data_IF_868862548326
#
_entry.id   IF_868862548326
#
_cell.length_a   1.000
_cell.length_b   1.000
_cell.length_c   1.000
_cell.angle_alpha   90.00
_cell.angle_beta   90.00
_cell.angle_gamma   90.00
#
_symmetry.space_group_name_H-M   'P 1'
#
loop_
_entity.id
_entity.type
_entity.pdbx_description
1 polymer ?
#
# COMPACT_ATOMS: atom_id res chain seq x y z
N UNK A 1 28.79 -3.90 8.22
CA UNK A 1 28.36 -5.89 8.37
C UNK A 1 27.41 -5.77 9.87
N UNK A 2 27.53 -7.19 10.19
CA UNK A 2 26.59 -7.21 10.97
C UNK A 2 27.56 -8.33 11.77
N UNK A 3 27.76 -8.22 13.19
CA UNK A 3 29.11 -9.03 14.21
C UNK A 3 30.33 -9.26 13.26
N UNK A 4 30.38 -8.43 12.18
CA UNK A 4 31.70 -8.83 11.41
C UNK A 4 31.87 -9.47 10.52
N UNK A 5 30.71 -9.57 9.91
CA UNK A 5 30.06 -10.74 8.85
C UNK A 5 29.54 -9.10 8.26
N UNK A 6 30.07 -9.39 6.08
CA UNK A 6 29.20 -8.94 5.54
C UNK A 6 27.78 -9.15 5.46
N UNK A 7 26.72 -8.17 5.37
CA UNK A 7 25.55 -8.13 5.12
C UNK A 7 25.31 -7.89 3.03
N UNK A 8 25.34 -8.83 2.76
CA UNK A 8 24.58 -8.47 1.04
C UNK A 8 23.31 -8.04 0.96
N UNK A 9 22.76 -7.23 1.95
CA UNK A 9 21.32 -6.56 2.24
C UNK A 9 21.59 -5.51 3.03
N UNK A 10 20.68 -4.42 3.03
CA UNK A 10 20.50 -3.25 3.49
C UNK A 10 19.72 -2.93 5.00
N UNK A 11 18.87 -4.42 5.01
CA UNK A 11 18.16 -4.57 6.13
C UNK A 11 18.42 -5.93 7.10
N UNK A 12 18.27 -5.42 8.42
CA UNK A 12 18.18 -6.28 9.62
C UNK A 12 16.89 -6.86 10.14
N UNK A 13 16.65 -8.44 9.94
CA UNK A 13 15.73 -8.86 11.06
C UNK A 13 16.10 -8.37 12.42
N UNK A 14 14.55 -8.08 13.32
CA UNK A 14 14.63 -8.23 14.39
C UNK A 14 15.23 -8.89 15.15
N UNK A 15 15.27 -10.40 15.17
CA UNK A 15 16.02 -11.34 16.01
C UNK A 15 17.26 -11.06 15.77
N UNK A 16 17.54 -10.60 14.98
CA UNK A 16 19.25 -10.60 14.52
C UNK A 16 20.03 -9.44 15.35
N UNK A 17 19.56 -8.97 16.29
CA UNK A 17 19.58 -7.57 16.97
C UNK A 17 19.02 -8.11 18.50
N UNK A 18 18.20 -8.85 18.26
CA UNK A 18 17.54 -8.81 20.15
C UNK A 18 18.04 -8.96 20.92
N UNK A 19 19.53 -9.72 20.90
CA UNK A 19 20.39 -10.15 21.78
C UNK A 19 21.77 -8.94 21.88
N UNK A 20 21.56 -7.85 21.21
CA UNK A 20 22.52 -7.25 20.79
C UNK A 20 23.57 -6.92 19.80
N UNK A 21 23.50 -6.60 19.09
CA UNK A 21 24.49 -6.81 17.78
C UNK A 21 25.95 -5.23 17.70
N UNK A 22 26.54 -6.03 17.41
CA UNK A 22 27.85 -4.81 16.48
C UNK A 22 27.66 -4.30 14.65
N UNK A 23 27.13 -3.53 14.45
CA UNK A 23 26.79 -2.95 13.42
C UNK A 23 28.11 -2.12 12.84
N UNK A 24 28.26 -2.55 11.57
CA UNK A 24 29.34 -1.21 11.23
C UNK A 24 28.99 -1.05 9.85
N UNK A 25 28.85 0.28 9.75
CA UNK A 25 28.30 0.70 8.49
C UNK A 25 29.51 1.50 7.87
N UNK A 26 29.90 1.41 6.79
CA UNK A 26 30.76 1.97 5.88
C UNK A 26 30.54 2.94 5.14
N UNK A 27 30.73 3.95 4.99
CA UNK A 27 29.83 5.49 4.21
C UNK A 27 31.04 5.14 2.94
N UNK A 28 30.32 5.63 1.99
CA UNK A 28 31.00 5.86 0.86
C UNK A 28 30.55 7.26 0.16
N UNK A 29 31.51 8.41 -0.17
CA UNK A 29 30.67 9.23 -0.83
C UNK A 29 30.04 8.91 -2.14
N UNK A 30 30.26 7.91 -2.66
CA UNK A 30 29.77 7.43 -3.80
C UNK A 30 28.39 6.38 -3.57
N UNK A 31 27.49 6.94 -3.75
CA UNK A 31 26.32 6.03 -4.24
C UNK A 31 26.67 4.36 -4.48
N UNK A 32 27.06 3.53 -3.29
CA UNK A 32 27.14 1.99 -3.95
C UNK A 32 25.36 1.83 -4.79
N UNK A 33 25.69 1.17 -6.07
CA UNK A 33 24.40 0.89 -6.75
C UNK A 33 24.16 0.18 -5.79
N UNK A 34 23.26 -0.33 -5.00
CA UNK A 34 22.12 -1.59 -4.39
C UNK A 34 22.14 -2.63 -5.67
N UNK A 35 22.98 -3.64 -5.47
CA UNK A 35 22.60 -4.84 -6.69
C UNK A 35 21.86 -5.46 -5.65
N UNK A 36 20.80 -4.76 -6.03
CA UNK A 36 19.38 -5.18 -5.88
C UNK A 36 18.91 -6.89 -6.44
N UNK A 37 20.15 -7.64 -6.98
CA UNK A 37 20.03 -8.80 -7.37
C UNK A 37 19.64 -9.84 -6.60
N UNK A 38 19.16 -10.09 -5.48
CA UNK A 38 18.57 -11.16 -4.91
C UNK A 38 17.15 -11.18 -5.62
N UNK A 39 17.19 -12.18 -6.66
CA UNK A 39 15.88 -13.08 -7.40
C UNK A 39 15.79 -13.53 -6.36
N UNK A 40 14.37 -13.60 -5.66
CA UNK A 40 13.79 -14.19 -4.73
C UNK A 40 14.05 -15.94 -5.03
N UNK A 41 14.72 -16.66 -4.09
CA UNK A 41 14.86 -18.33 -4.33
C UNK A 41 13.33 -18.41 -4.94
N UNK A 42 13.13 -19.71 -5.98
CA UNK A 42 12.01 -19.99 -6.64
C UNK A 42 11.04 -20.34 -5.49
N UNK A 43 9.52 -20.05 -5.86
CA UNK A 43 8.51 -19.77 -4.89
C UNK A 43 7.94 -18.58 -3.73
N UNK A 44 8.81 -17.96 -3.94
CA UNK A 44 8.66 -16.48 -3.31
C UNK A 44 7.74 -15.19 -4.02
N UNK A 45 6.41 -14.76 -3.65
CA UNK A 45 6.06 -13.58 -4.32
C UNK A 45 6.94 -12.03 -3.83
N UNK A 46 6.74 -11.51 -4.44
CA UNK A 46 7.61 -10.40 -4.51
C UNK A 46 6.72 -9.18 -4.83
N UNK A 47 6.45 -8.43 -4.21
CA UNK A 47 5.02 -7.45 -3.97
C UNK A 47 5.83 -6.16 -3.66
N UNK A 48 5.60 -5.46 -4.69
CA UNK A 48 6.01 -3.84 -4.00
C UNK A 48 4.53 -3.21 -3.96
N UNK A 49 4.79 -2.61 -2.67
CA UNK A 49 3.82 -1.30 -2.28
C UNK A 49 4.22 -0.12 -2.69
N UNK A 50 3.33 1.06 -3.58
CA UNK A 50 3.86 2.24 -3.48
C UNK A 50 2.83 2.69 -3.49
N UNK A 51 3.07 3.76 -2.55
CA UNK A 51 1.95 4.83 -1.79
C UNK A 51 2.24 6.18 -2.17
N UNK A 52 1.15 6.77 -2.11
CA UNK A 52 1.03 8.53 -1.78
C UNK A 52 1.69 9.44 -2.67
N UNK A 53 1.95 8.63 -4.06
CA UNK A 53 2.65 9.71 -5.59
C UNK A 53 2.33 10.76 -5.47
N UNK A 54 0.97 11.46 -5.06
CA UNK A 54 0.38 12.49 -5.22
C UNK A 54 0.55 13.26 -5.79
N UNK A 55 0.60 13.53 -7.06
CA UNK A 55 1.21 14.58 -7.94
C UNK A 55 -0.02 15.83 -8.00
N UNK A 56 1.05 16.84 -7.76
CA UNK A 56 0.54 18.00 -7.21
C UNK A 56 0.90 18.72 -5.81
N UNK A 57 1.13 18.04 -5.28
CA UNK A 57 1.00 18.04 -3.57
C UNK A 57 2.15 18.87 -3.23
N UNK A 58 3.46 18.91 -3.52
CA UNK A 58 4.33 19.69 -3.21
C UNK A 58 4.72 21.11 -3.44
N UNK A 59 4.01 21.26 -4.43
CA UNK A 59 3.31 22.59 -5.23
C UNK A 59 2.36 23.39 -5.29
N UNK A 60 1.36 22.87 -4.07
CA UNK A 60 0.00 22.87 -3.68
C UNK A 60 -0.62 23.38 -5.30
N UNK A 61 -0.61 22.43 -5.88
CA UNK A 61 -1.25 21.76 -7.34
C UNK A 61 -0.59 23.18 -8.29
N UNK A 62 0.46 23.72 -8.40
CA UNK A 62 1.21 24.70 -9.30
C UNK A 62 1.87 23.76 -10.91
N UNK A 63 2.23 22.72 -10.28
CA UNK A 63 3.59 21.71 -10.99
C UNK A 63 3.73 20.75 -10.50
N UNK A 64 4.10 20.05 -11.08
CA UNK A 64 4.24 17.90 -10.73
C UNK A 64 5.63 17.51 -11.07
N UNK A 65 6.99 18.72 -10.86
CA UNK A 65 8.35 18.29 -11.28
C UNK A 65 8.98 16.95 -10.27
N UNK A 66 8.61 17.45 -8.98
CA UNK A 66 9.08 16.50 -8.14
C UNK A 66 8.39 15.27 -7.61
N UNK A 67 7.46 14.91 -8.18
CA UNK A 67 6.54 13.79 -8.00
C UNK A 67 6.83 12.76 -9.50
N UNK A 68 6.98 13.76 -10.82
CA UNK A 68 7.44 12.95 -11.94
C UNK A 68 8.87 12.46 -11.45
N UNK A 69 9.57 12.70 -10.78
CA UNK A 69 10.76 12.32 -10.73
C UNK A 69 11.61 11.20 -9.72
N UNK A 70 10.54 12.16 -8.62
CA UNK A 70 10.73 10.89 -7.29
C UNK A 70 10.11 9.26 -7.62
N UNK A 71 8.38 9.33 -8.39
CA UNK A 71 7.57 8.23 -8.83
C UNK A 71 8.44 7.75 -10.09
N UNK A 72 9.31 8.77 -10.95
CA UNK A 72 10.34 7.79 -12.44
C UNK A 72 11.40 7.00 -11.16
N UNK A 73 11.79 7.54 -10.31
CA UNK A 73 13.16 6.86 -9.57
C UNK A 73 12.10 5.31 -9.16
N UNK A 74 11.18 5.61 -7.76
CA UNK A 74 10.65 4.60 -8.65
C UNK A 74 10.38 3.42 -8.81
N UNK A 75 9.86 3.76 -10.28
CA UNK A 75 9.45 3.04 -11.85
C UNK A 75 10.64 2.51 -11.78
N UNK A 76 11.75 3.14 -12.49
CA UNK A 76 13.24 2.56 -12.31
C UNK A 76 13.33 1.26 -11.24
N UNK A 77 13.39 1.62 -10.14
CA UNK A 77 13.54 0.65 -9.11
C UNK A 77 12.97 -0.56 -9.57
N UNK A 78 11.54 -0.16 -9.06
CA UNK A 78 10.66 -1.35 -9.98
C UNK A 78 10.89 -2.31 -11.08
N UNK A 79 11.29 -1.63 -12.13
CA UNK A 79 11.95 -2.55 -13.21
C UNK A 79 12.97 -3.07 -12.94
N UNK A 80 14.24 -2.81 -12.39
CA UNK A 80 15.35 -3.36 -11.69
C UNK A 80 14.89 -4.62 -11.30
N UNK A 81 14.10 -4.53 -10.06
CA UNK A 81 13.37 -5.42 -9.18
C UNK A 81 12.72 -6.59 -9.80
N UNK A 82 11.75 -6.33 -10.95
CA UNK A 82 11.29 -7.15 -11.39
C UNK A 82 10.31 -7.61 -10.24
N UNK A 83 8.97 -7.45 -9.59
CA UNK A 83 8.38 -8.13 -8.71
C UNK A 83 7.08 -8.21 -9.33
N UNK A 84 6.21 -9.50 -8.85
CA UNK A 84 5.16 -10.02 -9.12
C UNK A 84 3.91 -9.22 -9.44
N UNK A 85 4.21 -8.16 -8.68
CA UNK A 85 2.55 -7.04 -8.41
C UNK A 85 3.38 -6.17 -7.95
N UNK A 86 3.36 -4.75 -8.95
CA UNK A 86 2.88 -3.36 -8.05
C UNK A 86 1.45 -3.13 -7.69
N UNK A 87 1.09 -2.65 -6.31
CA UNK A 87 0.08 -2.36 -5.37
C UNK A 87 0.28 -0.93 -5.48
N UNK A 88 -0.54 0.55 -6.08
CA UNK A 88 -0.33 1.33 -5.49
C UNK A 88 -1.58 1.89 -4.45
N UNK A 89 -1.36 2.22 -3.35
CA UNK A 89 -2.27 2.42 -2.16
C UNK A 89 -2.80 3.40 -1.73
N UNK A 90 -3.11 4.23 -2.93
CA UNK A 90 -4.22 5.44 -3.09
C UNK A 90 -3.21 7.07 -3.30
N UNK A 91 -3.81 8.18 -3.25
CA UNK A 91 -3.41 9.24 -3.46
C UNK A 91 -2.49 9.57 -4.50
N UNK A 92 -2.83 9.06 -5.80
CA UNK A 92 -2.38 9.12 -7.17
C UNK A 92 -1.84 10.43 -7.49
N UNK A 93 -3.42 11.35 -7.03
CA UNK A 93 -3.18 12.72 -7.37
C UNK A 93 -3.00 13.56 -6.21
N UNK A 94 -2.98 15.04 -6.12
CA UNK A 94 -3.77 15.78 -4.66
C UNK A 94 -5.24 16.25 -4.90
N UNK A 95 -5.66 15.99 -6.52
CA UNK A 95 -6.76 17.00 -6.88
C UNK A 95 -7.34 15.90 -7.84
N UNK A 96 -8.71 15.24 -7.34
CA UNK A 96 -9.05 14.27 -8.42
C UNK A 96 -9.52 14.55 -9.34
N UNK A 97 -10.26 16.13 -9.43
CA UNK A 97 -10.85 16.62 -10.64
C UNK A 97 -9.45 17.51 -11.36
N UNK A 98 -8.38 16.74 -11.43
CA UNK A 98 -7.50 17.89 -12.04
C UNK A 98 -7.03 16.83 -13.39
N UNK A 99 -7.22 16.61 -14.60
CA UNK A 99 -6.75 15.61 -15.60
C UNK A 99 -5.46 16.10 -15.74
N UNK A 100 -4.81 17.36 -15.25
CA UNK A 100 -3.45 17.02 -15.93
C UNK A 100 -2.19 16.12 -14.78
N UNK A 101 -2.87 16.39 -13.54
CA UNK A 101 -2.08 15.61 -12.61
C UNK A 101 -2.39 13.76 -13.09
N UNK A 102 -3.34 13.53 -13.34
CA UNK A 102 -3.69 12.06 -13.87
C UNK A 102 -3.11 11.58 -14.91
N UNK A 103 -3.00 12.98 -16.07
CA UNK A 103 -2.36 12.35 -17.20
C UNK A 103 -0.61 12.10 -16.97
N UNK A 104 0.01 13.02 -15.76
CA UNK A 104 0.61 12.94 -15.39
C UNK A 104 1.61 11.34 -14.81
N UNK A 105 0.67 11.18 -13.75
CA UNK A 105 0.53 9.55 -12.81
C UNK A 105 0.65 8.92 -13.97
N UNK A 106 -0.53 8.81 -15.18
CA UNK A 106 -0.35 8.02 -16.06
C UNK A 106 1.03 7.73 -16.80
N UNK A 107 1.65 9.01 -17.16
CA UNK A 107 2.38 8.62 -18.08
C UNK A 107 3.93 8.13 -17.20
N UNK A 108 3.81 8.46 -16.02
CA UNK A 108 5.17 8.05 -15.34
C UNK A 108 5.02 6.69 -15.20
N UNK A 109 3.86 6.16 -14.39
CA UNK A 109 3.49 4.95 -14.10
C UNK A 109 3.33 3.75 -15.38
N UNK A 110 3.15 4.30 -16.68
CA UNK A 110 3.26 3.92 -18.04
C UNK A 110 4.83 3.35 -18.62
N UNK A 111 5.79 4.06 -18.01
CA UNK A 111 6.81 3.63 -17.54
C UNK A 111 7.56 1.93 -16.92
N UNK A 112 6.41 1.54 -16.02
CA UNK A 112 6.77 0.22 -15.61
C UNK A 112 6.90 -0.58 -16.89
N UNK A 113 7.75 -1.76 -16.50
CA UNK A 113 7.78 -3.17 -17.43
C UNK A 113 6.46 -3.64 -17.72
N UNK A 114 6.13 -3.69 -18.85
CA UNK A 114 4.55 -4.26 -19.10
C UNK A 114 4.41 -5.96 -18.52
N UNK A 115 5.46 -6.85 -18.21
CA UNK A 115 5.14 -7.91 -17.74
C UNK A 115 5.04 -8.09 -15.98
N UNK A 116 5.14 -6.66 -15.45
CA UNK A 116 4.63 -6.55 -13.90
C UNK A 116 3.17 -5.85 -14.15
N UNK A 117 2.54 -6.93 -13.51
CA UNK A 117 1.31 -6.65 -13.00
C UNK A 117 1.28 -5.14 -12.30
N UNK A 118 -0.12 -4.45 -12.23
CA UNK A 118 0.01 -3.10 -11.35
C UNK A 118 -1.33 -3.14 -10.99
N UNK A 119 -2.10 -2.62 -9.94
CA UNK A 119 -3.00 -2.54 -9.76
C UNK A 119 -3.34 -1.10 -8.48
N UNK A 120 -4.21 -0.54 -8.93
CA UNK A 120 -4.24 0.71 -7.91
C UNK A 120 -5.47 0.87 -6.96
N UNK A 121 -5.51 1.39 -5.94
CA UNK A 121 -6.28 2.21 -4.74
C UNK A 121 -6.67 3.10 -5.03
N UNK A 122 -8.03 4.21 -4.80
CA UNK A 122 -7.89 5.15 -4.45
C UNK A 122 -7.67 5.62 -2.77
N UNK A 123 -6.97 6.60 -2.74
CA UNK A 123 -6.73 7.25 -1.58
C UNK A 123 -7.96 8.54 -1.37
N UNK A 124 -8.25 9.44 -0.53
CA UNK A 124 -9.50 10.66 -0.41
C UNK A 124 -8.93 11.63 -1.05
N UNK A 125 -7.45 11.71 -1.71
CA UNK A 125 -7.37 13.13 -3.17
C UNK A 125 -7.76 12.54 -4.25
N UNK A 126 -8.24 11.38 -4.83
CA UNK A 126 -8.24 10.30 -5.78
C UNK A 126 -9.79 10.64 -6.01
N UNK A 127 -10.62 11.14 -5.44
CA UNK A 127 -11.66 10.79 -5.13
C UNK A 127 -12.83 11.78 -4.77
N UNK A 128 -14.08 12.80 -4.43
CA UNK A 128 -14.98 13.64 -4.24
C UNK A 128 -15.57 13.22 -2.70
N UNK A 129 -14.91 13.62 -1.59
CA UNK A 129 -16.06 13.12 -0.47
C UNK A 129 -16.39 14.62 -0.13
N UNK A 130 -17.86 13.85 0.38
CA UNK A 130 -19.07 15.33 0.85
C UNK A 130 -19.78 14.29 2.23
N UNK A 131 -19.48 14.45 3.34
CA UNK A 131 -19.80 14.41 4.43
C UNK A 131 -19.72 12.44 4.75
N UNK A 132 -20.27 11.74 4.46
CA UNK A 132 -20.70 10.23 4.52
C UNK A 132 -20.75 9.90 3.07
N UNK A 133 -20.65 10.91 1.96
CA UNK A 133 -20.83 10.10 0.66
C UNK A 133 -19.37 10.24 0.24
N UNK A 134 -19.22 9.20 -0.87
CA UNK A 134 -17.37 9.16 -1.25
C UNK A 134 -17.98 8.61 -2.48
N UNK A 135 -17.63 10.03 -3.78
CA UNK A 135 -18.17 9.57 -5.00
C UNK A 135 -16.67 9.35 -5.74
N UNK A 136 -16.41 8.08 -6.15
CA UNK A 136 -15.45 6.76 -6.59
C UNK A 136 -15.74 7.37 -8.17
N UNK A 137 -16.24 7.72 -8.50
CA UNK A 137 -16.25 7.85 -10.43
C UNK A 137 -15.13 8.05 -11.21
N UNK A 138 -14.60 9.44 -11.11
CA UNK A 138 -13.27 9.56 -11.85
C UNK A 138 -12.42 8.66 -11.73
N UNK A 139 -12.09 8.42 -10.72
CA UNK A 139 -11.18 7.05 -10.00
C UNK A 139 -11.51 6.07 -11.18
N UNK A 140 -12.67 5.57 -11.03
CA UNK A 140 -13.74 4.28 -11.90
C UNK A 140 -13.17 4.34 -13.14
N UNK A 141 -13.01 5.12 -13.92
CA UNK A 141 -13.05 5.95 -15.17
C UNK A 141 -11.37 5.81 -15.52
N UNK A 142 -10.58 6.35 -14.81
CA UNK A 142 -8.96 5.80 -15.06
C UNK A 142 -8.83 4.31 -14.85
N UNK A 143 -9.30 3.26 -13.60
CA UNK A 143 -9.25 1.86 -13.50
C UNK A 143 -10.16 1.33 -13.04
N UNK A 144 -10.98 1.72 -13.70
CA UNK A 144 -12.20 0.39 -13.75
C UNK A 144 -13.17 0.09 -12.65
N UNK A 145 -12.01 -0.12 -11.66
CA UNK A 145 -12.41 -0.86 -10.39
C UNK A 145 -11.85 0.45 -8.69
N UNK A 146 -12.62 -0.16 -7.68
CA UNK A 146 -12.04 0.59 -6.61
C UNK A 146 -11.88 0.14 -5.31
N UNK A 147 -11.73 -1.35 -6.08
CA UNK A 147 -11.31 -2.96 -5.12
C UNK A 147 -11.05 -3.82 -6.23
N UNK A 148 -10.33 -4.91 -5.47
CA UNK A 148 -9.78 -6.23 -6.27
C UNK A 148 -9.11 -7.51 -5.10
N UNK A 149 -9.59 -8.50 -5.80
CA UNK A 149 -9.23 -9.80 -5.34
C UNK A 149 -8.52 -10.30 -6.19
N UNK A 150 -7.10 -10.73 -6.22
CA UNK A 150 -6.28 -11.33 -7.10
C UNK A 150 -5.20 -12.44 -5.96
N UNK A 151 -5.63 -13.77 -7.06
CA UNK A 151 -4.98 -14.80 -6.45
C UNK A 151 -3.35 -14.69 -7.17
N UNK A 152 -2.34 -14.66 -6.25
CA UNK A 152 -0.99 -15.19 -6.99
C UNK A 152 -0.46 -15.47 -6.15
N UNK A 153 0.60 -16.93 -6.69
CA UNK A 153 1.30 -18.17 -6.61
C UNK A 153 0.77 -18.19 -5.05
N UNK A 154 -0.74 -18.91 -4.89
CA UNK A 154 -0.87 -19.73 -4.05
C UNK A 154 -1.38 -18.43 -2.45
N UNK A 155 -1.27 -17.07 -2.62
CA UNK A 155 -1.71 -16.09 -2.11
C UNK A 155 -3.05 -15.54 -2.28
N UNK A 156 -3.68 -14.77 -1.52
CA UNK A 156 -4.89 -13.90 -1.58
C UNK A 156 -4.71 -12.31 -1.44
N UNK A 157 -4.61 -11.55 -2.51
CA UNK A 157 -4.19 -10.32 -2.22
C UNK A 157 -5.69 -9.59 -2.48
N UNK A 158 -5.85 -8.68 -1.57
CA UNK A 158 -6.97 -7.94 -1.76
C UNK A 158 -6.98 -6.45 -1.28
N UNK A 159 -7.71 -5.84 -2.31
CA UNK A 159 -7.79 -3.95 -2.00
C UNK A 159 -9.07 -3.80 -1.77
N UNK A 160 -9.02 -2.55 -1.27
CA UNK A 160 -10.22 -2.41 -0.64
C UNK A 160 -10.14 -0.46 -0.82
N UNK A 161 -11.40 0.33 -1.51
CA UNK A 161 -11.36 1.89 -0.80
C UNK A 161 -12.09 2.09 0.63
N UNK A 162 -10.75 2.37 1.05
CA UNK A 162 -10.66 2.62 2.76
C UNK A 162 -11.75 3.96 2.96
N UNK A 163 -11.71 4.87 2.23
CA UNK A 163 -12.10 5.81 2.23
C UNK A 163 -13.92 5.72 2.50
N UNK A 164 -14.61 4.49 1.89
CA UNK A 164 -15.84 4.06 2.22
C UNK A 164 -16.29 3.99 3.78
N UNK A 165 -15.30 2.76 4.79
CA UNK A 165 -15.22 2.97 5.82
C UNK A 165 -15.26 3.92 6.69
N UNK A 166 -14.01 5.08 6.39
CA UNK A 166 -13.68 6.01 7.16
C UNK A 166 -14.47 7.02 7.21
N UNK A 167 -15.44 7.14 5.69
CA UNK A 167 -16.50 8.15 6.08
C UNK A 167 -17.67 7.60 6.12
N UNK A 168 -18.04 6.64 7.18
CA UNK A 168 -19.34 5.62 6.88
C UNK A 168 -20.26 5.48 5.63
N UNK A 169 -19.78 5.70 4.73
CA UNK A 169 -20.48 5.58 3.59
C UNK A 169 -21.93 4.41 3.46
N UNK A 170 -22.84 5.12 3.64
CA UNK A 170 -24.43 3.94 3.84
C UNK A 170 -24.08 3.00 3.08
N UNK A 171 -24.49 3.26 1.31
CA UNK A 171 -24.17 2.14 0.67
C UNK A 171 -23.25 1.19 0.04
N UNK A 172 -21.83 1.91 0.10
CA UNK A 172 -20.98 1.81 -0.28
C UNK A 172 -20.17 1.07 0.67
N UNK A 173 -20.11 1.17 1.96
CA UNK A 173 -19.47 0.15 2.79
C UNK A 173 -19.43 -1.10 3.44
N UNK A 174 -21.45 -1.18 3.58
CA UNK A 174 -21.92 -2.39 3.52
C UNK A 174 -21.72 -3.57 2.32
N UNK A 175 -21.68 -2.97 0.96
CA UNK A 175 -21.51 -3.51 0.33
C UNK A 175 -20.38 -3.86 -0.65
N UNK A 176 -18.87 -3.62 0.08
CA UNK A 176 -17.26 -3.74 0.09
C UNK A 176 -17.58 -4.75 1.29
N UNK A 177 -17.83 -4.32 2.40
CA UNK A 177 -17.34 -5.34 3.69
C UNK A 177 -18.09 -6.33 3.12
N UNK A 178 -19.28 -6.98 2.68
CA UNK A 178 -19.85 -8.12 1.97
C UNK A 178 -19.25 -8.52 1.13
N UNK A 179 -18.92 -7.77 0.08
CA UNK A 179 -17.47 -8.63 -1.07
C UNK A 179 -16.36 -9.36 -0.59
N UNK A 180 -15.84 -8.40 0.93
CA UNK A 180 -14.84 -8.14 1.32
C UNK A 180 -14.70 -10.30 2.02
N UNK A 181 -16.18 -10.02 2.40
CA UNK A 181 -16.43 -11.36 3.57
C UNK A 181 -16.22 -12.58 2.44
N UNK A 182 -16.89 -12.06 1.40
CA UNK A 182 -17.26 -13.37 0.29
C UNK A 182 -15.89 -13.99 -0.19
N UNK A 183 -15.30 -12.73 -0.55
CA UNK A 183 -13.81 -13.07 -0.57
C UNK A 183 -12.49 -13.61 -0.37
N UNK A 184 -12.92 -13.44 1.60
CA UNK A 184 -12.08 -14.53 2.18
C UNK A 184 -12.48 -15.51 2.10
N UNK A 185 -14.37 -15.49 2.67
CA UNK A 185 -14.65 -17.27 2.60
C UNK A 185 -14.63 -17.61 1.40
N UNK A 186 -14.61 -17.43 0.21
CA UNK A 186 -14.11 -18.81 -0.75
C UNK A 186 -12.69 -18.82 -0.95
N UNK A 187 -11.92 -18.56 -0.49
CA UNK A 187 -10.32 -18.54 -0.71
C UNK A 187 -9.63 -19.41 0.56
N UNK A 188 -9.53 -20.77 0.16
CA UNK A 188 -8.46 -21.38 0.57
C UNK A 188 -6.72 -20.96 0.89
N UNK A 189 -6.49 -20.05 0.41
CA UNK A 189 -5.11 -19.65 0.48
C UNK A 189 -4.57 -19.57 1.96
N UNK A 190 -3.32 -19.80 1.88
CA UNK A 190 -2.58 -19.80 3.16
C UNK A 190 -2.05 -18.43 3.52
N UNK A 191 -1.97 -17.59 2.23
CA UNK A 191 -1.51 -15.85 3.14
C UNK A 191 -2.25 -15.02 1.96
N UNK A 192 -2.88 -14.51 3.16
CA UNK A 192 -4.46 -13.54 2.38
C UNK A 192 -4.06 -12.34 3.35
N UNK A 193 -3.57 -11.02 2.65
CA UNK A 193 -3.14 -10.14 2.57
C UNK A 193 -4.07 -9.07 2.14
N UNK A 194 -4.35 -7.63 2.43
CA UNK A 194 -5.01 -6.66 2.69
C UNK A 194 -4.02 -5.48 2.29
N UNK A 195 -4.97 -4.72 0.82
CA UNK A 195 -3.83 -3.01 0.51
C UNK A 195 -5.41 -2.58 1.04
N UNK A 196 -5.00 -1.23 1.69
CA UNK A 196 -5.91 0.42 1.73
C UNK A 196 -4.92 0.97 1.71
N UNK A 197 -6.29 2.05 1.61
CA UNK A 197 -4.98 3.52 1.36
C UNK A 197 -5.30 4.46 2.73
N UNK A 198 -6.31 4.36 4.01
CA UNK A 198 -6.14 4.34 5.30
C UNK A 198 -6.01 3.60 6.03
N UNK A 199 -5.24 3.54 7.41
CA UNK A 199 -4.79 2.56 8.31
C UNK A 199 -6.00 2.50 9.26
N UNK A 200 -6.02 1.40 10.30
CA UNK A 200 -7.03 1.46 10.44
C UNK A 200 -7.14 1.56 11.95
N UNK A 201 -5.73 1.30 12.31
CA UNK A 201 -4.75 2.14 13.38
C UNK A 201 -3.24 2.44 13.54
N UNK A 202 -2.78 3.15 14.00
CA UNK A 202 -1.13 3.08 13.89
C UNK A 202 -0.49 2.27 15.01
N UNK A 203 -0.66 1.91 16.30
CA UNK A 203 -0.75 1.09 17.00
C UNK A 203 -1.24 0.31 17.93
N UNK A 204 -2.74 0.72 18.23
CA UNK A 204 -3.46 -0.18 18.93
C UNK A 204 -4.66 0.09 18.68
N UNK A 205 -5.38 -1.08 18.26
CA UNK A 205 -6.86 -1.06 17.42
C UNK A 205 -8.02 -0.22 18.39
N UNK A 206 -7.73 -0.01 19.70
CA UNK A 206 -8.50 1.00 20.63
C UNK A 206 -7.95 2.50 20.96
N UNK A 207 -6.86 2.67 20.35
CA UNK A 207 -6.11 4.16 20.21
C UNK A 207 -7.21 4.94 19.79
N UNK A 208 -7.02 6.30 20.32
CA UNK A 208 -8.32 7.31 19.62
C UNK A 208 -7.95 8.07 18.40
N UNK A 209 -9.28 8.46 17.77
CA UNK A 209 -10.02 8.59 16.53
C UNK A 209 -9.07 9.73 16.25
N UNK A 210 -8.72 9.60 14.69
CA UNK A 210 -7.89 10.71 14.29
C UNK A 210 -8.29 10.67 12.75
N UNK A 211 -7.51 12.25 12.33
CA UNK A 211 -7.61 12.26 11.10
C UNK A 211 -6.89 10.94 10.34
N UNK A 212 -5.63 10.36 10.48
CA UNK A 212 -5.29 9.12 9.68
C UNK A 212 -5.34 7.54 9.58
N UNK A 213 -6.67 7.77 10.43
CA UNK A 213 -7.58 6.49 11.13
C UNK A 213 -8.32 6.06 10.46
N UNK A 214 -9.18 4.63 10.32
CA UNK A 214 -10.38 4.78 10.43
C UNK A 214 -10.79 4.60 12.03
N UNK A 215 -12.46 4.94 11.96
CA UNK A 215 -12.69 5.33 13.04
C UNK A 215 -12.66 3.96 13.85
N UNK A 216 -12.70 4.14 14.87
CA UNK A 216 -12.84 3.11 16.46
C UNK A 216 -14.63 2.67 16.43
N UNK A 217 -15.21 2.74 16.11
CA UNK A 217 -16.67 1.95 15.79
C UNK A 217 -16.87 1.26 14.69
N UNK A 218 -15.48 1.05 14.13
CA UNK A 218 -15.71 0.59 12.69
C UNK A 218 -15.15 -1.01 12.99
N UNK A 219 -13.60 -0.58 13.94
CA UNK A 219 -12.57 -1.21 13.56
C UNK A 219 -12.32 -2.71 13.89
N UNK A 220 -13.04 -2.91 15.54
CA UNK A 220 -13.48 -4.53 15.60
C UNK A 220 -14.15 -5.08 14.48
N UNK A 221 -15.00 -4.60 14.17
CA UNK A 221 -15.91 -5.54 13.26
C UNK A 221 -15.34 -5.77 12.09
N UNK A 222 -13.89 -5.08 11.43
CA UNK A 222 -13.57 -4.99 10.58
C UNK A 222 -12.49 -6.27 10.60
N UNK A 223 -11.91 -6.19 11.99
CA UNK A 223 -10.82 -7.02 12.86
C UNK A 223 -11.23 -8.28 13.01
N UNK A 224 -12.54 -8.60 13.44
CA UNK A 224 -13.37 -10.04 13.62
C UNK A 224 -13.68 -10.96 12.00
N UNK A 225 -13.87 -9.98 11.10
CA UNK A 225 -14.06 -10.65 9.74
C UNK A 225 -12.66 -10.82 9.32
N UNK A 226 -11.50 -10.08 9.59
CA UNK A 226 -10.37 -10.54 9.20
C UNK A 226 -10.11 -11.48 9.95
N UNK A 227 -9.93 -11.93 11.11
CA UNK A 227 -9.52 -12.88 11.89
C UNK A 227 -10.45 -13.85 11.53
N UNK A 228 -11.92 -14.04 11.02
CA UNK A 228 -12.55 -14.98 10.57
C UNK A 228 -11.80 -15.54 9.20
N UNK A 229 -11.78 -14.88 8.58
CA UNK A 229 -11.42 -15.10 6.78
C UNK A 229 -9.59 -14.97 7.28
N UNK A 230 -9.15 -15.37 8.24
CA UNK A 230 -7.55 -15.75 8.09
C UNK A 230 -6.66 -14.76 7.55
N UNK A 231 -6.78 -13.76 7.66
CA UNK A 231 -6.16 -12.59 6.78
C UNK A 231 -4.45 -12.76 7.76
N UNK A 232 -3.79 -12.10 7.21
CA UNK A 232 -2.11 -12.36 7.91
C UNK A 232 -1.49 -11.00 8.02
N UNK A 233 -1.69 -9.86 7.07
CA UNK A 233 -1.51 -8.82 7.19
C UNK A 233 -2.37 -7.24 6.29
N UNK A 234 -2.46 -6.47 6.86
CA UNK A 234 -2.90 -4.95 6.17
C UNK A 234 -2.21 -4.45 5.88
N UNK A 235 -1.33 -3.64 4.87
CA UNK A 235 -0.98 -3.07 4.03
C UNK A 235 -1.46 -1.54 4.07
N UNK A 236 -1.10 -0.60 4.64
CA UNK A 236 -1.96 1.16 4.21
C UNK A 236 -1.10 2.21 4.18
N UNK A 237 -1.42 3.37 3.17
CA UNK A 237 -0.41 4.36 3.05
C UNK A 237 -1.31 5.67 3.68
N UNK A 238 -1.07 7.02 3.15
CA UNK A 238 -1.65 8.18 3.76
C UNK A 238 -1.50 8.90 4.84
N UNK A 239 -0.18 7.76 5.29
CA UNK A 239 0.42 8.48 7.00
C UNK A 239 1.81 9.63 6.02
N UNK A 240 2.28 9.29 5.08
CA UNK A 240 3.86 9.93 4.43
C UNK A 240 4.75 9.39 5.85
N UNK A 241 4.47 8.69 6.19
CA UNK A 241 5.30 8.12 7.25
C UNK A 241 4.89 6.84 7.74
N UNK A 242 5.84 6.04 8.62
CA UNK A 242 6.08 5.08 8.79
C UNK A 242 5.03 4.61 10.33
N UNK A 243 4.43 3.63 10.50
CA UNK A 243 3.90 3.01 11.94
C UNK A 243 3.53 1.36 11.60
N UNK A 244 3.69 0.52 12.65
CA UNK A 244 3.35 -0.42 12.78
C UNK A 244 2.61 -1.25 14.12
N UNK A 245 1.63 -1.77 13.51
CA UNK A 245 0.53 -2.41 14.85
C UNK A 245 0.35 -3.78 14.62
N UNK A 246 -0.05 -4.26 15.85
CA UNK A 246 -0.45 -5.71 15.53
C UNK A 246 -1.70 -6.04 16.37
N UNK A 247 -2.75 -6.47 16.03
CA UNK A 247 -3.67 -7.07 16.97
C UNK A 247 -4.23 -8.43 16.30
N UNK A 248 -4.00 -9.24 17.17
CA UNK A 248 -4.48 -10.53 17.14
C UNK A 248 -3.67 -11.39 16.08
N UNK A 249 -2.32 -11.10 15.96
CA UNK A 249 -1.43 -11.57 14.99
C UNK A 249 -1.62 -11.45 13.49
N UNK A 250 -2.45 -10.09 13.74
CA UNK A 250 -2.52 -9.33 11.95
C UNK A 250 -1.71 -8.08 12.45
N UNK A 251 -0.62 -8.32 11.22
CA UNK A 251 -0.10 -7.40 11.29
C UNK A 251 -0.70 -6.05 10.19
N UNK A 252 0.07 -5.02 10.41
CA UNK A 252 -0.21 -3.58 10.00
C UNK A 252 0.60 -2.47 10.08
#
# INVERSE_FOLDING_TARGET
>A
TLNGRSLGRAWLRHGEIADGAHIVLTMSSVPNPFESGVKPEGGKTVIVQLSDPQFGYWSDNREMTREIEACGEAVRRINRLKPDLVVVTGDLVNRYDDAEQWRAFDSVISGLDKQIKVVCLPGNHDQKISGDKVDCTVFKEHYGADRFALALKGNLLLGINSSYIKHCDPEQEPAQKAWLEEQLGKSDAKVKILFTHHPFFLHEIDETDGYPVIGRSQRHSYFELFERGGLKAVYAGHLHGEAQGNYNGIEM
#
